data_IF_522056846967
#
_entry.id   IF_522056846967
#
_cell.length_a   1.000
_cell.length_b   1.000
_cell.length_c   1.000
_cell.angle_alpha   90.00
_cell.angle_beta   90.00
_cell.angle_gamma   90.00
#
_symmetry.space_group_name_H-M   'P 1'
#
loop_
_entity.id
_entity.type
_entity.pdbx_description
1 polymer ?
#
# COMPACT_ATOMS: atom_id res chain seq x y z
N UNK A 1 -55.91 24.06 -55.40
CA UNK A 1 -56.52 22.70 -55.16
C UNK A 1 -56.24 22.57 -54.06
N UNK A 2 -56.46 22.05 -52.68
CA UNK A 2 -56.46 21.57 -51.63
C UNK A 2 -55.15 20.15 -51.62
N UNK A 3 -54.50 20.19 -51.02
CA UNK A 3 -54.34 19.04 -50.28
C UNK A 3 -53.28 19.07 -48.75
N UNK A 4 -53.94 19.23 -47.51
CA UNK A 4 -53.11 18.88 -46.02
C UNK A 4 -52.40 17.45 -46.35
N UNK A 5 -51.08 17.33 -45.61
CA UNK A 5 -50.54 16.22 -44.58
C UNK A 5 -49.66 16.55 -43.89
N UNK A 6 -49.75 17.00 -42.46
CA UNK A 6 -49.86 15.91 -41.31
C UNK A 6 -48.24 15.75 -40.55
N UNK A 7 -48.10 16.21 -39.64
CA UNK A 7 -47.26 16.10 -38.21
C UNK A 7 -46.76 14.23 -38.42
N UNK A 8 -45.70 13.74 -37.92
CA UNK A 8 -45.36 12.91 -36.99
C UNK A 8 -43.85 13.46 -35.71
N UNK A 9 -44.31 13.52 -34.42
CA UNK A 9 -43.05 13.80 -33.64
C UNK A 9 -42.58 12.31 -33.66
N UNK A 10 -41.20 12.51 -33.71
CA UNK A 10 -40.24 11.22 -33.59
C UNK A 10 -39.87 11.84 -31.99
N UNK A 11 -40.42 11.34 -31.40
CA UNK A 11 -40.05 10.48 -29.56
C UNK A 11 -39.08 10.21 -29.41
N UNK A 12 -38.37 11.24 -28.32
CA UNK A 12 -36.90 11.27 -27.98
C UNK A 12 -37.61 9.85 -27.21
N UNK A 13 -36.88 9.02 -27.46
CA UNK A 13 -36.38 7.76 -26.20
C UNK A 13 -35.00 7.94 -26.06
N UNK A 14 -34.28 8.54 -25.25
CA UNK A 14 -33.29 8.42 -24.74
C UNK A 14 -33.09 7.54 -23.60
N UNK A 15 -32.74 6.30 -23.98
CA UNK A 15 -32.18 5.39 -22.80
C UNK A 15 -31.35 6.05 -22.18
N UNK A 16 -31.80 6.57 -20.95
CA UNK A 16 -30.50 6.85 -19.56
C UNK A 16 -30.00 5.62 -19.57
N UNK A 17 -28.59 5.88 -20.27
CA UNK A 17 -27.76 4.98 -19.90
C UNK A 17 -27.53 4.88 -18.06
N UNK A 18 -27.27 3.63 -17.24
CA UNK A 18 -27.52 3.57 -16.00
C UNK A 18 -25.74 3.88 -15.83
N UNK A 19 -25.79 5.16 -14.95
CA UNK A 19 -24.82 6.11 -14.80
C UNK A 19 -23.65 5.04 -14.34
N UNK A 20 -22.76 4.78 -15.18
CA UNK A 20 -21.86 3.75 -14.73
C UNK A 20 -20.80 4.54 -13.74
N UNK A 21 -20.37 4.11 -12.66
CA UNK A 21 -20.20 4.38 -11.27
C UNK A 21 -18.63 4.70 -11.89
N UNK A 22 -18.26 5.80 -12.25
CA UNK A 22 -17.17 5.91 -12.44
C UNK A 22 -15.76 5.55 -11.36
N UNK A 23 -15.27 4.13 -11.57
CA UNK A 23 -14.45 3.66 -10.46
C UNK A 23 -13.22 5.02 -11.18
N UNK A 24 -13.19 5.91 -10.22
CA UNK A 24 -12.00 6.38 -9.95
C UNK A 24 -11.15 5.35 -9.59
N UNK A 25 -9.75 4.68 -10.14
CA UNK A 25 -8.47 4.17 -9.76
C UNK A 25 -8.13 4.90 -9.07
N UNK A 26 -8.37 4.56 -7.91
CA UNK A 26 -7.66 5.57 -6.65
C UNK A 26 -6.42 4.08 -6.48
N UNK A 27 -4.84 4.89 -6.86
CA UNK A 27 -4.04 4.20 -6.30
C UNK A 27 -4.46 3.43 -5.01
N UNK A 28 -4.16 2.44 -4.93
CA UNK A 28 -3.65 1.89 -3.89
C UNK A 28 -2.95 2.24 -2.48
N UNK A 29 -3.36 2.53 -1.44
CA UNK A 29 -1.94 3.17 -0.33
C UNK A 29 -1.21 2.46 -0.22
N UNK A 30 0.44 2.93 -0.27
CA UNK A 30 1.64 2.09 -0.19
C UNK A 30 2.12 1.67 1.78
N UNK A 31 2.24 0.84 1.83
CA UNK A 31 2.83 0.50 3.50
C UNK A 31 3.67 -0.22 3.19
N UNK A 32 4.94 0.37 3.81
CA UNK A 32 6.36 -0.77 4.53
C UNK A 32 6.08 -1.16 5.60
N UNK A 33 6.13 -2.13 5.52
CA UNK A 33 6.74 -3.05 6.99
C UNK A 33 7.99 -3.28 7.19
N UNK A 34 7.94 -3.18 8.39
CA UNK A 34 10.24 -2.67 8.73
C UNK A 34 10.04 -3.63 9.80
N UNK A 35 11.33 -4.13 9.67
CA UNK A 35 11.44 -5.78 11.41
C UNK A 35 10.78 -6.97 11.20
N UNK A 36 10.92 -7.45 9.77
CA UNK A 36 10.23 -8.93 9.71
C UNK A 36 10.55 -9.59 10.28
N UNK A 37 12.34 -10.06 10.88
CA UNK A 37 12.35 -11.02 12.02
C UNK A 37 11.82 -11.02 12.69
N UNK A 38 11.72 -12.36 13.59
CA UNK A 38 11.11 -11.91 14.82
C UNK A 38 11.65 -11.21 16.07
N UNK A 39 12.99 -11.15 16.21
CA UNK A 39 13.92 -10.85 16.90
C UNK A 39 14.82 -9.69 16.66
N UNK A 40 15.31 -8.82 17.44
CA UNK A 40 17.24 -8.08 16.76
C UNK A 40 17.52 -8.95 16.63
N UNK A 41 18.66 -8.86 15.26
CA UNK A 41 19.64 -9.96 14.91
C UNK A 41 19.57 -10.92 14.53
N UNK A 42 17.87 -11.63 14.29
CA UNK A 42 18.04 -12.57 13.71
C UNK A 42 16.51 -12.55 12.38
N UNK A 43 16.91 -13.35 11.58
CA UNK A 43 16.26 -13.74 9.98
C UNK A 43 15.02 -14.46 10.94
N UNK A 44 14.90 -14.89 11.83
CA UNK A 44 13.85 -16.03 11.98
C UNK A 44 12.68 -15.48 11.85
N UNK A 45 11.96 -15.93 11.31
CA UNK A 45 10.42 -15.92 10.81
C UNK A 45 9.24 -16.65 11.34
N UNK A 46 9.38 -17.33 12.19
CA UNK A 46 8.15 -18.37 13.19
C UNK A 46 8.22 -17.12 13.98
N UNK A 47 6.48 -17.08 14.64
CA UNK A 47 5.98 -16.23 15.29
C UNK A 47 5.77 -14.60 14.51
N UNK A 48 6.87 -14.39 13.94
CA UNK A 48 7.09 -12.82 13.44
C UNK A 48 6.16 -12.15 13.28
N UNK A 49 5.95 -10.45 14.39
CA UNK A 49 4.62 -9.75 14.09
C UNK A 49 4.87 -9.25 13.41
N UNK A 50 6.29 -8.70 12.51
CA UNK A 50 6.27 -8.16 11.10
C UNK A 50 5.72 -8.97 10.29
N UNK A 51 6.09 -9.98 9.78
CA UNK A 51 5.31 -11.21 9.16
C UNK A 51 3.77 -11.38 9.24
N UNK A 52 3.53 -11.34 10.14
CA UNK A 52 1.83 -11.25 10.29
C UNK A 52 1.08 -10.53 9.94
N UNK A 53 1.79 -8.94 9.95
CA UNK A 53 1.12 -7.92 10.01
C UNK A 53 0.79 -7.71 8.47
N UNK A 54 2.32 -7.74 7.69
CA UNK A 54 2.60 -7.92 6.34
C UNK A 54 1.66 -8.79 5.60
N UNK A 55 1.21 -10.16 6.12
CA UNK A 55 0.47 -10.97 5.57
C UNK A 55 -1.43 -10.26 5.51
N UNK A 56 -1.08 -10.07 6.37
CA UNK A 56 -2.95 -9.56 6.76
C UNK A 56 -3.00 -8.55 6.41
N UNK A 57 -2.03 -7.11 5.87
CA UNK A 57 -1.90 -6.40 5.22
C UNK A 57 -2.25 -6.69 3.51
N UNK A 58 -1.20 -7.65 3.20
CA UNK A 58 -1.68 -8.04 1.95
C UNK A 58 -3.24 -8.71 1.32
N UNK A 59 -3.24 -9.35 2.01
CA UNK A 59 -4.41 -10.47 2.35
C UNK A 59 -5.91 -9.30 2.25
N UNK A 60 -5.93 -8.04 2.53
CA UNK A 60 -6.66 -7.26 2.51
C UNK A 60 -7.20 -6.73 1.31
N UNK A 61 -6.32 -7.35 -0.05
CA UNK A 61 -6.08 -6.34 -0.82
C UNK A 61 -6.79 -4.61 -1.06
N UNK A 62 -6.40 -4.33 -0.18
CA UNK A 62 -6.84 -2.30 0.33
C UNK A 62 -5.67 -1.64 0.55
N UNK A 63 -4.42 -2.34 0.36
CA UNK A 63 -3.13 -1.47 0.37
C UNK A 63 -1.82 -2.60 -0.65
N UNK A 64 -1.22 -1.97 -1.20
CA UNK A 64 0.01 -2.24 -1.76
C UNK A 64 1.43 -2.28 -0.25
N UNK A 65 1.09 -3.42 0.58
CA UNK A 65 2.26 -4.17 1.25
C UNK A 65 3.80 -4.47 1.00
N UNK A 66 4.75 -3.39 1.12
CA UNK A 66 5.60 -3.73 0.88
C UNK A 66 6.62 -4.27 2.51
N UNK A 67 7.80 -4.89 2.11
CA UNK A 67 8.74 -5.00 3.55
C UNK A 67 10.15 -4.67 3.49
N UNK A 68 10.96 -4.16 4.10
CA UNK A 68 12.10 -3.87 4.76
C UNK A 68 12.79 -4.79 5.86
N UNK A 69 13.57 -5.18 6.09
CA UNK A 69 14.41 -6.26 6.68
C UNK A 69 15.78 -6.11 6.34
N UNK A 70 16.75 -6.26 7.11
CA UNK A 70 18.33 -5.98 6.99
C UNK A 70 19.06 -7.23 7.43
N UNK A 71 18.04 -8.49 7.54
CA UNK A 71 18.30 -9.84 8.29
C UNK A 71 17.51 -10.83 6.95
N UNK A 72 16.28 -10.21 6.75
CA UNK A 72 15.69 -11.32 5.93
C UNK A 72 15.36 -10.80 4.50
N UNK A 73 16.05 -11.39 3.59
CA UNK A 73 15.96 -11.36 2.30
C UNK A 73 14.94 -11.64 1.22
N UNK A 74 14.77 -11.35 0.17
CA UNK A 74 13.54 -11.20 -1.18
C UNK A 74 13.41 -12.98 -0.53
N UNK A 75 14.08 -13.84 -0.98
CA UNK A 75 14.34 -15.28 -0.89
C UNK A 75 13.15 -15.98 -0.05
N UNK A 76 13.56 -15.48 1.52
CA UNK A 76 12.86 -15.93 2.56
C UNK A 76 11.19 -15.52 2.63
N UNK A 77 10.59 -14.71 1.75
CA UNK A 77 9.52 -14.10 1.57
C UNK A 77 9.28 -14.29 -0.03
N UNK A 78 9.35 -14.78 -1.15
CA UNK A 78 9.15 -14.89 -2.10
C UNK A 78 8.13 -14.28 -3.12
N UNK A 79 7.30 -14.09 -2.28
CA UNK A 79 5.97 -13.87 -2.78
C UNK A 79 4.95 -12.28 -2.31
N UNK A 80 5.74 -11.76 -1.66
CA UNK A 80 5.73 -10.73 -0.86
C UNK A 80 7.47 -9.41 -2.05
N UNK A 81 6.79 -8.57 -2.19
CA UNK A 81 7.64 -7.24 -2.46
C UNK A 81 8.72 -6.82 -1.18
N UNK A 82 10.06 -7.06 -1.78
CA UNK A 82 10.99 -6.60 -0.55
C UNK A 82 10.99 -5.40 -1.17
N UNK A 83 11.70 -4.15 0.12
CA UNK A 83 12.42 -2.94 -0.89
C UNK A 83 13.54 -3.46 -0.94
N UNK A 84 14.17 -2.66 -2.24
CA UNK A 84 15.80 -3.33 -2.33
C UNK A 84 16.59 -2.75 -1.40
N UNK A 85 17.79 -3.79 -1.07
CA UNK A 85 19.04 -3.48 -0.58
C UNK A 85 19.52 -1.84 -0.27
N UNK A 86 19.20 -0.66 -0.99
CA UNK A 86 19.66 0.68 -0.74
C UNK A 86 19.46 1.14 0.46
N UNK A 87 19.95 2.08 0.50
CA UNK A 87 20.38 2.95 2.24
C UNK A 87 18.65 3.47 2.63
N UNK A 88 18.89 3.13 3.86
CA UNK A 88 17.72 3.49 4.29
C UNK A 88 17.48 4.91 4.95
N UNK A 89 16.91 5.54 3.62
CA UNK A 89 16.84 7.35 3.36
C UNK A 89 15.69 7.94 3.40
N UNK A 90 15.69 8.85 4.11
CA UNK A 90 14.09 9.86 4.14
C UNK A 90 13.13 9.72 2.93
N UNK A 91 13.81 9.98 1.87
CA UNK A 91 13.38 9.89 0.16
C UNK A 91 12.44 9.12 0.07
N UNK A 92 13.37 7.65 0.25
CA UNK A 92 12.92 6.16 0.50
C UNK A 92 11.48 5.96 0.81
N UNK A 93 11.26 6.63 2.18
CA UNK A 93 10.72 6.00 3.32
C UNK A 93 9.46 7.23 2.96
N UNK A 94 9.32 8.10 2.58
CA UNK A 94 8.39 9.34 1.73
C UNK A 94 7.38 9.01 0.55
N UNK A 95 8.06 7.80 -0.29
CA UNK A 95 7.53 7.14 -1.35
C UNK A 95 6.14 6.11 -0.90
N UNK A 96 6.15 6.05 0.69
CA UNK A 96 5.66 4.99 1.42
C UNK A 96 4.48 6.15 1.87
N UNK A 97 2.40 6.11 1.36
CA UNK A 97 1.72 6.17 2.71
C UNK A 97 1.52 6.51 4.23
N UNK A 98 3.11 5.16 4.55
CA UNK A 98 2.34 4.62 5.89
C UNK A 98 3.26 3.59 6.22
N UNK A 99 4.64 3.63 6.88
CA UNK A 99 5.93 3.13 7.66
C UNK A 99 5.20 2.02 8.86
N UNK A 100 5.02 1.00 9.00
CA UNK A 100 4.67 0.19 9.77
C UNK A 100 6.29 -0.27 10.64
N UNK A 101 6.48 -0.28 11.94
CA UNK A 101 8.12 -0.74 12.44
C UNK A 101 7.80 -1.61 13.48
N UNK A 102 7.50 -2.67 13.16
CA UNK A 102 7.17 -3.80 14.01
C UNK A 102 8.32 -4.58 15.16
N UNK A 103 10.11 -4.46 14.05
CA UNK A 103 11.64 -4.80 15.20
C UNK A 103 12.09 -3.39 14.64
N UNK A 104 12.80 -2.94 15.70
CA UNK A 104 14.13 -2.60 15.12
C UNK A 104 15.52 -3.11 14.99
N UNK A 105 15.69 -4.04 13.51
CA UNK A 105 16.67 -4.76 13.30
C UNK A 105 17.82 -3.84 13.08
N UNK A 106 19.48 -4.31 13.99
CA UNK A 106 20.52 -3.96 13.70
C UNK A 106 20.59 -3.43 12.17
N UNK A 107 21.49 -2.45 12.24
CA UNK A 107 21.93 -1.65 10.92
C UNK A 107 20.59 -0.30 10.29
N UNK A 108 19.61 -0.62 11.04
CA UNK A 108 18.56 0.78 11.07
C UNK A 108 18.81 1.86 11.69
N UNK A 109 18.79 3.33 11.05
CA UNK A 109 18.82 4.38 11.62
C UNK A 109 17.33 4.78 12.02
N UNK A 110 17.17 5.11 13.24
CA UNK A 110 15.92 5.38 13.66
C UNK A 110 16.17 6.51 13.77
N UNK A 111 17.15 7.20 13.69
CA UNK A 111 17.12 8.57 13.39
C UNK A 111 16.06 9.53 11.98
N UNK A 112 16.44 8.44 10.97
CA UNK A 112 15.86 8.86 9.68
C UNK A 112 14.11 8.66 10.14
N UNK A 113 13.63 8.53 10.90
CA UNK A 113 12.38 8.10 11.02
C UNK A 113 11.60 9.63 11.63
N UNK A 114 12.64 9.73 12.77
CA UNK A 114 11.85 11.23 12.89
C UNK A 114 12.10 12.69 12.05
N UNK A 115 12.93 12.36 11.00
CA UNK A 115 13.26 13.33 9.76
C UNK A 115 11.68 13.26 8.78
N UNK A 116 11.34 12.23 9.00
CA UNK A 116 10.31 12.00 8.05
C UNK A 116 9.31 13.28 8.12
N UNK A 117 8.43 13.78 6.74
CA UNK A 117 7.38 14.64 6.87
C UNK A 117 6.27 14.23 7.48
N UNK A 118 5.39 14.85 8.04
CA UNK A 118 4.02 14.35 8.21
C UNK A 118 2.80 14.29 7.36
N UNK A 119 3.43 13.97 5.74
CA UNK A 119 2.87 13.54 4.58
C UNK A 119 3.32 12.10 5.14
N UNK A 120 4.21 11.22 5.45
CA UNK A 120 3.63 9.97 5.89
C UNK A 120 3.29 9.65 7.30
N UNK A 121 2.36 8.75 7.39
CA UNK A 121 2.40 8.08 8.20
C UNK A 121 3.33 7.20 9.17
N UNK A 122 3.83 7.17 10.76
CA UNK A 122 4.22 6.13 11.32
C UNK A 122 3.91 5.63 12.34
N UNK A 123 4.15 4.11 12.68
CA UNK A 123 3.27 3.26 13.40
C UNK A 123 4.33 2.54 14.13
N UNK A 124 4.91 2.72 15.28
CA UNK A 124 5.66 1.55 16.09
C UNK A 124 4.96 0.76 16.96
N UNK A 125 5.42 -0.64 16.91
CA UNK A 125 4.48 -1.31 17.22
C UNK A 125 5.62 -2.66 18.29
N UNK A 126 6.62 -2.24 17.99
CA UNK A 126 7.95 -2.51 19.08
C UNK A 126 7.76 -1.35 20.58
N UNK A 127 7.97 -2.15 21.61
CA UNK A 127 8.06 -1.47 22.73
C UNK A 127 9.32 -0.34 22.55
N UNK A 128 9.18 0.64 22.74
CA UNK A 128 10.12 1.70 22.84
C UNK A 128 11.78 1.58 24.25
#
# INVERSE_FOLDING_TARGET
MRMFFLLRLASFFSPSLPLARRRVFRKKPRVLVVGIGFKVGQSTLSNSPGLDVLERLSMSGEVEAIFADTLVSQGMIPHMPRRGDEVWTMQDLQASDTVIVTVRQVGFDSGVLHAIPSSTKIACLCRQ
#
